data_IF_255490227976
#
_entry.id   IF_255490227976
#
_cell.length_a   1.000
_cell.length_b   1.000
_cell.length_c   1.000
_cell.angle_alpha   90.00
_cell.angle_beta   90.00
_cell.angle_gamma   90.00
#
_symmetry.space_group_name_H-M   'P 1'
#
loop_
_entity.id
_entity.type
_entity.pdbx_description
1 polymer ?
#
# COMPACT_ATOMS: atom_id res chain seq x y z
N UNK A 1 -10.51 -27.48 -63.32
CA UNK A 1 -10.06 -27.50 -62.05
C UNK A 1 -8.64 -28.47 -62.09
N UNK A 2 -7.92 -27.02 -61.23
CA UNK A 2 -6.52 -27.69 -60.68
C UNK A 2 -5.30 -27.35 -60.97
N UNK A 3 -4.79 -26.35 -60.31
CA UNK A 3 -3.24 -25.34 -60.69
C UNK A 3 -2.46 -25.43 -59.43
N UNK A 4 -1.39 -25.12 -59.41
CA UNK A 4 -0.47 -25.11 -60.88
C UNK A 4 0.81 -25.53 -59.99
N UNK A 5 1.78 -25.88 -60.99
CA UNK A 5 3.43 -26.63 -60.78
C UNK A 5 4.37 -26.43 -59.33
N UNK A 6 4.73 -26.78 -59.68
CA UNK A 6 6.66 -26.90 -59.49
C UNK A 6 7.18 -26.32 -58.34
N UNK A 7 8.28 -26.18 -57.40
CA UNK A 7 9.42 -26.91 -57.43
C UNK A 7 10.34 -26.08 -57.37
N UNK A 8 10.93 -26.87 -56.29
CA UNK A 8 12.64 -26.43 -56.06
C UNK A 8 13.15 -25.00 -56.58
N UNK A 9 14.04 -24.03 -56.06
CA UNK A 9 14.47 -22.87 -56.39
C UNK A 9 15.85 -23.73 -56.45
N UNK A 10 16.79 -22.20 -57.25
CA UNK A 10 18.51 -22.65 -57.16
C UNK A 10 19.07 -20.54 -56.87
N UNK A 11 19.89 -20.90 -56.60
CA UNK A 11 20.93 -19.09 -56.78
C UNK A 11 20.74 -18.28 -57.51
N UNK A 12 21.13 -17.19 -56.31
CA UNK A 12 21.85 -16.17 -56.31
C UNK A 12 22.87 -15.33 -57.14
N UNK A 13 23.42 -14.65 -56.76
CA UNK A 13 23.71 -13.20 -56.14
C UNK A 13 23.15 -11.58 -56.25
N UNK A 14 23.32 -10.63 -55.36
CA UNK A 14 24.22 -9.79 -55.39
C UNK A 14 23.50 -8.28 -55.62
N UNK A 15 24.02 -7.17 -54.85
CA UNK A 15 24.07 -5.52 -54.56
C UNK A 15 23.25 -5.10 -53.89
N UNK A 16 23.22 -4.61 -53.09
CA UNK A 16 22.69 -2.97 -52.28
C UNK A 16 21.69 -2.67 -51.35
N UNK A 17 22.05 -2.81 -50.50
CA UNK A 17 22.11 -0.85 -49.36
C UNK A 17 20.24 -0.59 -49.15
N UNK A 18 20.17 -0.24 -47.52
CA UNK A 18 19.25 0.43 -46.70
C UNK A 18 18.19 0.99 -47.13
N UNK A 19 17.66 1.07 -46.39
CA UNK A 19 17.89 1.39 -44.61
C UNK A 19 17.27 0.70 -43.80
N UNK A 20 17.40 1.13 -42.19
CA UNK A 20 17.23 -0.21 -41.25
C UNK A 20 16.33 0.97 -40.60
N UNK A 21 14.98 0.77 -40.63
CA UNK A 21 14.07 1.79 -39.63
C UNK A 21 13.65 0.70 -38.12
N UNK A 22 14.50 1.46 -37.58
CA UNK A 22 14.61 0.77 -36.12
C UNK A 22 12.93 2.14 -35.74
N UNK A 23 12.00 2.08 -35.33
CA UNK A 23 11.16 3.05 -34.54
C UNK A 23 11.23 3.36 -32.95
N UNK A 24 11.68 4.53 -32.95
CA UNK A 24 11.86 4.79 -31.51
C UNK A 24 12.10 4.26 -30.13
N UNK A 25 13.18 5.21 -30.11
CA UNK A 25 13.94 5.84 -28.97
C UNK A 25 12.70 5.69 -27.78
N UNK A 26 13.51 4.78 -26.86
CA UNK A 26 13.20 5.24 -25.40
C UNK A 26 12.46 6.31 -25.00
N UNK A 27 10.99 6.62 -25.12
CA UNK A 27 10.47 8.00 -24.31
C UNK A 27 10.35 7.97 -23.29
N UNK A 28 11.21 8.63 -22.64
CA UNK A 28 11.43 8.72 -21.40
C UNK A 28 10.47 10.11 -20.48
N UNK A 29 9.09 9.21 -20.53
CA UNK A 29 8.10 9.87 -20.27
C UNK A 29 8.52 10.44 -19.03
N UNK A 30 9.49 11.35 -18.80
CA UNK A 30 9.45 12.54 -17.60
C UNK A 30 8.18 12.38 -16.45
N UNK A 31 7.92 12.01 -15.24
CA UNK A 31 7.00 11.67 -14.29
C UNK A 31 6.59 13.03 -14.34
N UNK A 32 5.06 13.38 -14.49
CA UNK A 32 4.88 14.66 -14.22
C UNK A 32 4.73 15.03 -12.96
N UNK A 33 4.36 16.31 -12.75
CA UNK A 33 4.57 16.78 -11.38
C UNK A 33 4.21 16.02 -10.16
N UNK A 34 2.55 16.00 -10.45
CA UNK A 34 1.70 14.74 -9.59
C UNK A 34 2.54 12.96 -9.51
N UNK A 35 3.22 12.87 -10.20
CA UNK A 35 3.66 11.61 -9.65
C UNK A 35 5.11 11.89 -9.06
N UNK A 36 5.67 12.97 -9.38
CA UNK A 36 6.71 13.07 -8.46
C UNK A 36 6.75 13.13 -7.06
N UNK A 37 5.37 13.87 -6.95
CA UNK A 37 4.99 14.42 -5.97
C UNK A 37 4.29 13.81 -5.00
N UNK A 38 3.93 12.61 -5.55
CA UNK A 38 3.30 11.28 -4.60
C UNK A 38 4.51 10.01 -4.66
N UNK A 39 5.50 10.27 -5.27
CA UNK A 39 7.12 9.32 -5.25
C UNK A 39 7.25 9.97 -3.59
N UNK A 40 7.81 11.37 -3.62
CA UNK A 40 8.35 11.70 -2.89
C UNK A 40 7.28 11.46 -1.45
N UNK A 41 5.93 11.81 -1.46
CA UNK A 41 4.74 11.41 -0.29
C UNK A 41 5.32 9.53 0.41
N UNK A 42 5.16 9.21 -0.75
CA UNK A 42 5.31 7.90 -0.21
C UNK A 42 7.33 7.29 0.53
N UNK A 43 8.25 8.09 0.01
CA UNK A 43 9.37 7.69 1.00
C UNK A 43 8.82 8.31 2.32
N UNK A 44 8.78 9.70 2.65
CA UNK A 44 8.71 10.46 3.64
C UNK A 44 7.38 9.61 4.33
N UNK A 45 6.58 8.70 3.95
CA UNK A 45 5.93 7.89 4.40
C UNK A 45 6.59 6.69 5.20
N UNK A 46 7.69 5.90 4.34
CA UNK A 46 8.11 5.47 4.54
C UNK A 46 9.62 5.18 5.74
N UNK A 47 10.11 6.34 5.62
CA UNK A 47 10.93 6.73 6.35
C UNK A 47 10.25 7.46 7.98
N UNK A 48 8.81 8.04 8.01
CA UNK A 48 8.74 8.23 9.28
C UNK A 48 8.09 6.75 9.84
N UNK A 49 7.29 6.27 9.04
CA UNK A 49 6.95 5.08 9.50
C UNK A 49 8.14 4.16 10.47
N UNK A 50 9.35 4.00 9.38
CA UNK A 50 11.24 3.85 9.77
C UNK A 50 11.06 4.27 11.41
N UNK A 51 11.36 5.30 10.85
CA UNK A 51 11.85 6.38 12.47
C UNK A 51 10.67 6.00 14.03
N UNK A 52 9.52 6.17 13.67
CA UNK A 52 8.40 5.65 14.29
C UNK A 52 8.29 4.12 15.14
N UNK A 53 8.36 3.34 14.15
CA UNK A 53 8.65 1.85 14.70
C UNK A 53 10.24 1.87 15.45
N UNK A 54 11.65 2.33 14.91
CA UNK A 54 12.44 2.36 15.64
C UNK A 54 12.37 2.82 16.89
N UNK A 55 12.33 4.04 17.42
CA UNK A 55 11.44 4.87 18.92
C UNK A 55 10.56 3.79 19.44
N UNK A 56 9.76 3.29 18.85
CA UNK A 56 8.98 2.65 20.10
C UNK A 56 9.55 1.13 19.84
N UNK A 57 10.67 0.93 19.83
CA UNK A 57 11.74 -0.41 19.96
C UNK A 57 11.13 -2.13 18.72
N UNK A 58 10.10 -1.55 17.87
CA UNK A 58 9.57 -2.32 16.96
C UNK A 58 10.53 -2.47 15.86
N UNK A 59 10.22 -4.22 15.67
CA UNK A 59 11.01 -4.58 14.64
C UNK A 59 10.51 -3.42 13.30
N UNK A 60 11.30 -3.12 12.69
CA UNK A 60 10.72 -2.74 11.05
C UNK A 60 10.44 -3.59 9.64
N UNK A 61 10.60 -4.55 10.33
CA UNK A 61 10.16 -6.16 9.38
C UNK A 61 8.78 -6.32 9.62
N UNK A 62 8.17 -5.49 10.58
CA UNK A 62 7.08 -5.99 11.52
C UNK A 62 5.83 -5.41 10.48
N UNK A 63 6.04 -4.08 9.97
CA UNK A 63 4.93 -3.38 9.50
C UNK A 63 5.44 -2.62 8.13
N UNK A 64 5.13 -2.68 7.35
CA UNK A 64 5.33 -2.36 5.89
C UNK A 64 4.32 -1.02 5.67
N UNK A 65 5.09 0.21 4.90
CA UNK A 65 4.09 1.41 4.59
C UNK A 65 3.80 1.42 3.00
N UNK A 66 2.51 1.08 2.85
CA UNK A 66 2.09 1.08 1.23
C UNK A 66 1.27 2.50 0.95
N UNK A 67 1.65 3.15 0.34
CA UNK A 67 1.50 4.60 0.07
C UNK A 67 -0.07 4.64 -1.35
N UNK A 68 -1.24 4.25 -1.15
CA UNK A 68 -2.29 3.72 -2.10
C UNK A 68 -2.66 5.05 -2.47
N UNK A 69 -2.60 5.42 -3.68
CA UNK A 69 -3.40 7.10 -4.58
C UNK A 69 -4.76 6.80 -4.52
N UNK A 70 -5.16 7.98 -4.12
CA UNK A 70 -6.58 7.92 -3.93
C UNK A 70 -7.45 9.31 -4.88
N UNK A 71 -8.52 9.09 -5.93
CA UNK A 71 -8.97 9.92 -6.54
C UNK A 71 -9.48 10.97 -5.87
N UNK A 72 -9.24 12.15 -5.86
CA UNK A 72 -9.83 13.46 -4.91
C UNK A 72 -10.36 14.51 -6.08
N UNK A 73 -11.30 15.40 -5.41
CA UNK A 73 -11.77 16.11 -6.78
C UNK A 73 -11.24 17.65 -6.57
N UNK A 74 -9.51 17.74 -6.44
CA UNK A 74 -8.87 18.32 -6.60
C UNK A 74 -7.71 17.89 -7.69
N UNK A 75 -6.37 18.91 -8.02
CA UNK A 75 -5.46 18.56 -8.81
C UNK A 75 -4.24 18.01 -8.03
N UNK A 76 -4.87 18.01 -6.95
CA UNK A 76 -3.50 17.15 -5.82
C UNK A 76 -4.02 15.46 -6.44
N UNK A 77 -2.61 14.87 -6.06
CA UNK A 77 -2.85 13.62 -5.98
C UNK A 77 -3.20 13.11 -4.44
N UNK A 78 -4.36 12.39 -3.16
CA UNK A 78 -4.92 12.66 -2.51
C UNK A 78 -3.95 10.68 -2.37
N UNK A 79 -3.20 10.31 -0.88
CA UNK A 79 -2.61 9.36 -0.26
C UNK A 79 -3.53 8.66 0.70
N UNK A 80 -3.82 7.18 0.37
CA UNK A 80 -4.19 6.76 1.97
C UNK A 80 -3.72 5.63 2.30
N UNK A 81 -2.79 5.76 3.28
CA UNK A 81 -1.85 5.07 3.81
C UNK A 81 -2.15 3.43 4.29
N UNK A 82 -2.08 2.26 3.50
CA UNK A 82 -2.20 1.03 4.08
C UNK A 82 -0.71 0.95 4.78
N UNK A 83 -1.07 0.14 6.13
CA UNK A 83 -0.03 -0.21 7.25
C UNK A 83 -0.11 -1.50 7.11
N UNK A 84 0.80 -2.97 6.49
CA UNK A 84 0.62 -4.36 6.36
C UNK A 84 1.59 -4.86 7.68
N UNK A 85 0.35 -5.35 8.31
CA UNK A 85 1.38 -6.07 9.98
C UNK A 85 1.48 -7.46 9.06
N UNK A 86 2.82 -7.72 9.15
CA UNK A 86 3.65 -8.69 8.64
C UNK A 86 3.67 -10.08 9.51
N UNK A 87 3.88 -9.55 10.68
CA UNK A 87 3.92 -10.29 12.16
C UNK A 87 3.19 -10.27 13.11
N UNK A 88 2.74 -11.05 13.64
CA UNK A 88 1.49 -10.63 14.87
C UNK A 88 1.94 -10.61 15.98
N UNK A 89 2.00 -10.16 16.83
CA UNK A 89 2.21 -9.71 18.13
C UNK A 89 0.82 -8.93 19.20
N UNK A 90 0.43 -9.77 20.05
CA UNK A 90 -0.79 -8.79 20.71
C UNK A 90 -0.74 -7.73 21.49
N UNK A 91 0.70 -7.39 21.76
CA UNK A 91 1.22 -5.87 21.92
C UNK A 91 0.76 -4.84 21.10
N UNK A 92 1.29 -5.13 19.85
CA UNK A 92 1.00 -4.53 18.66
C UNK A 92 -0.52 -4.11 18.53
N UNK A 93 -1.51 -5.30 18.74
CA UNK A 93 -3.04 -4.10 18.45
C UNK A 93 -3.61 -3.41 19.85
N UNK A 94 -2.72 -3.99 21.09
CA UNK A 94 -3.07 -3.43 22.24
C UNK A 94 -2.75 -2.15 22.31
N UNK A 95 -1.82 -1.79 21.03
CA UNK A 95 -0.81 -0.33 21.39
C UNK A 95 -1.56 0.17 20.02
N UNK A 96 -1.79 -0.07 19.01
CA UNK A 96 -2.04 0.25 17.57
C UNK A 96 -2.99 1.80 17.61
N UNK A 97 -3.83 2.21 18.29
CA UNK A 97 -4.26 4.26 18.55
C UNK A 97 -2.70 4.67 19.05
N UNK A 98 -2.01 4.12 19.91
CA UNK A 98 -1.10 5.21 20.20
C UNK A 98 0.39 5.00 19.64
N UNK A 99 0.80 4.05 18.53
CA UNK A 99 1.36 4.10 17.20
C UNK A 99 1.05 4.79 16.19
N UNK A 100 -0.13 4.94 15.69
CA UNK A 100 -0.93 5.38 15.07
C UNK A 100 -0.69 6.79 14.70
N UNK A 101 -1.06 7.39 16.42
CA UNK A 101 -1.11 8.76 16.76
C UNK A 101 0.67 9.29 16.45
N UNK A 102 1.58 8.38 16.83
CA UNK A 102 3.04 9.23 17.26
C UNK A 102 3.29 8.82 16.00
N UNK A 103 2.89 7.89 14.64
CA UNK A 103 3.21 8.14 13.31
C UNK A 103 2.84 9.15 12.77
N UNK A 104 1.57 9.90 12.77
CA UNK A 104 1.29 10.76 12.43
C UNK A 104 2.44 12.14 12.78
N UNK A 105 2.15 12.39 14.09
CA UNK A 105 2.72 13.51 14.53
C UNK A 105 4.43 13.32 13.76
N UNK A 106 5.34 12.11 13.74
CA UNK A 106 6.28 12.18 12.97
C UNK A 106 6.21 12.66 11.13
N UNK A 107 5.54 12.35 11.03
CA UNK A 107 4.45 12.61 8.99
C UNK A 107 4.87 14.26 9.33
N UNK A 108 3.72 14.81 10.19
CA UNK A 108 3.57 16.00 10.16
C UNK A 108 4.67 16.97 10.44
N UNK A 109 6.03 16.36 11.04
CA UNK A 109 7.16 16.76 11.88
C UNK A 109 8.15 16.94 10.29
N UNK A 110 7.73 15.86 9.69
CA UNK A 110 8.51 15.90 8.05
C UNK A 110 8.01 16.83 7.08
N UNK A 111 6.36 16.60 7.11
CA UNK A 111 5.74 17.77 6.19
C UNK A 111 4.70 18.66 7.08
N UNK A 112 4.17 19.36 7.45
CA UNK A 112 3.57 20.40 7.89
C UNK A 112 2.24 20.04 7.11
N UNK A 113 2.30 20.28 5.82
CA UNK A 113 0.86 20.33 5.17
C UNK A 113 0.19 18.79 5.17
N UNK A 114 0.95 17.57 5.81
CA UNK A 114 0.83 16.27 5.73
C UNK A 114 -0.78 16.01 5.61
N UNK A 115 -1.47 16.79 6.53
CA UNK A 115 -3.18 16.78 6.83
C UNK A 115 -4.07 17.14 5.24
N UNK A 116 -3.52 17.64 4.14
CA UNK A 116 -4.14 18.31 2.70
C UNK A 116 -3.79 16.57 2.39
N UNK A 117 -3.25 15.98 2.17
CA UNK A 117 -2.95 14.77 1.14
C UNK A 117 -2.84 13.30 1.86
N UNK A 118 -2.43 13.35 3.10
CA UNK A 118 -2.62 11.70 3.97
C UNK A 118 -4.16 11.99 4.70
N UNK A 119 -5.41 11.27 3.50
CA UNK A 119 -6.05 11.02 4.24
C UNK A 119 -6.88 10.38 5.40
N UNK A 120 -5.79 8.96 5.15
CA UNK A 120 -6.48 7.68 6.07
C UNK A 120 -5.30 6.86 6.66
N UNK A 121 -5.72 6.24 7.15
CA UNK A 121 -4.93 4.93 7.51
C UNK A 121 -5.83 3.92 7.34
N UNK A 122 -5.40 2.52 7.07
CA UNK A 122 -5.72 1.55 7.28
C UNK A 122 -5.24 0.26 7.54
N UNK A 123 -5.47 -0.90 8.32
CA UNK A 123 -4.42 -1.32 8.65
C UNK A 123 -4.63 -2.76 7.85
N UNK A 124 -3.84 -3.69 7.58
CA UNK A 124 -4.15 -5.08 6.77
C UNK A 124 -3.22 -6.25 7.55
N UNK A 125 -3.81 -7.03 7.90
CA UNK A 125 -3.26 -8.27 8.12
C UNK A 125 -2.12 -8.78 6.88
N UNK A 126 -0.81 -8.58 7.12
CA UNK A 126 -0.46 -9.34 5.84
C UNK A 126 0.60 -10.66 6.65
N UNK A 127 0.46 -11.32 7.08
CA UNK A 127 1.29 -12.18 8.05
C UNK A 127 0.93 -13.93 7.32
N UNK A 128 2.18 -14.16 7.08
CA UNK A 128 1.93 -15.86 6.00
C UNK A 128 1.20 -16.81 7.07
N UNK A 129 1.17 -17.23 8.23
CA UNK A 129 0.84 -18.23 8.73
C UNK A 129 0.31 -17.32 10.23
N UNK A 130 -0.81 -17.09 10.15
CA UNK A 130 -1.53 -16.76 11.47
C UNK A 130 -1.20 -17.32 12.51
N UNK A 131 -0.98 -16.82 13.86
CA UNK A 131 -0.87 -17.76 15.38
C UNK A 131 -1.90 -19.00 15.59
N UNK A 132 -1.42 -19.88 16.19
CA UNK A 132 -2.51 -20.77 16.45
C UNK A 132 -3.42 -20.03 17.93
N UNK A 133 -4.27 -20.72 18.45
CA UNK A 133 -5.25 -19.97 19.44
C UNK A 133 -5.66 -18.53 18.94
N UNK A 134 -5.57 -18.10 17.78
CA UNK A 134 -6.74 -17.02 17.85
C UNK A 134 -7.96 -17.52 17.14
N UNK A 135 -9.21 -17.66 18.19
CA UNK A 135 -10.74 -17.62 18.00
C UNK A 135 -11.25 -16.79 18.08
N UNK A 136 -12.33 -16.36 17.39
CA UNK A 136 -13.18 -15.26 17.55
C UNK A 136 -14.28 -15.57 19.07
N UNK A 137 -13.99 -14.64 20.19
CA UNK A 137 -14.63 -14.84 21.25
C UNK A 137 -16.11 -14.84 21.07
N UNK A 138 -16.86 -15.54 21.67
CA UNK A 138 -18.26 -15.36 21.64
C UNK A 138 -18.94 -14.33 21.43
N UNK A 139 -19.91 -14.52 20.52
CA UNK A 139 -20.83 -12.88 20.12
C UNK A 139 -21.35 -12.23 21.54
N UNK A 140 -21.88 -13.02 22.23
CA UNK A 140 -22.04 -12.07 23.66
C UNK A 140 -21.36 -11.42 24.54
N UNK A 141 -19.77 -11.52 23.96
CA UNK A 141 -18.78 -10.81 24.82
C UNK A 141 -18.68 -9.69 24.36
N UNK A 142 -18.86 -9.34 23.29
CA UNK A 142 -19.23 -7.46 22.57
C UNK A 142 -20.21 -7.37 23.07
N UNK A 143 -21.77 -8.01 23.20
CA UNK A 143 -22.94 -7.20 24.19
C UNK A 143 -23.07 -6.68 25.51
N UNK A 144 -23.33 -5.33 25.39
CA UNK A 144 -23.37 -4.38 26.73
C UNK A 144 -23.86 -5.30 27.60
N UNK A 145 -23.20 -4.82 28.70
CA UNK A 145 -24.24 -5.65 30.10
C UNK A 145 -25.32 -5.08 30.39
N UNK A 146 -26.12 -6.40 29.70
CA UNK A 146 -27.73 -6.29 30.37
C UNK A 146 -27.88 -5.60 31.88
N UNK A 147 -28.63 -4.73 31.71
CA UNK A 147 -29.09 -3.75 32.85
C UNK A 147 -29.86 -4.92 34.15
N UNK A 148 -29.28 -5.09 35.06
CA UNK A 148 -29.75 -5.85 36.26
C UNK A 148 -31.17 -4.97 36.70
N UNK A 149 -32.38 -6.15 36.27
CA UNK A 149 -33.91 -5.30 37.11
C UNK A 149 -33.27 -5.21 38.41
N UNK A 150 -33.28 -3.89 38.96
CA UNK A 150 -33.73 -3.09 39.97
C UNK A 150 -34.41 -3.88 40.76
N UNK A 151 -34.41 -4.47 42.40
CA UNK A 151 -34.90 -5.12 43.07
C UNK A 151 -35.99 -3.85 43.53
N UNK A 152 -37.33 -4.47 42.82
CA UNK A 152 -38.83 -3.56 43.33
C UNK A 152 -38.74 -3.76 45.02
N UNK A 153 -38.88 -2.33 45.30
CA UNK A 153 -38.93 -2.03 46.68
C UNK A 153 -40.28 -2.87 46.85
N UNK A 154 -40.21 -3.84 47.51
CA UNK A 154 -41.99 -4.11 48.37
C UNK A 154 -42.20 -3.11 49.19
N UNK A 155 -43.34 -2.59 48.59
CA UNK A 155 -43.70 -2.01 49.85
C UNK A 155 -44.04 -1.61 51.52
#
# INVERSE_FOLDING_TARGET
MGLIQRVFGDSRPHSQSSPHSQPDTLTMTRPGPAQSALGLRRELLRVALRDTLVRHGIPTQWITAEAVPEPGPGPEPRVHLRLQIRHYDPRLLAHGMALQSSFYKRVELFDPQAAQWLHGISWQFAVADPPAGIEMPDPAQWAPPKARPGKAAVP
#
